data_IF_489720059146
#
_entry.id   IF_489720059146
#
_cell.length_a   1.000
_cell.length_b   1.000
_cell.length_c   1.000
_cell.angle_alpha   90.00
_cell.angle_beta   90.00
_cell.angle_gamma   90.00
#
_symmetry.space_group_name_H-M   'P 1'
#
loop_
_entity.id
_entity.type
_entity.pdbx_description
1 polymer ?
#
# COMPACT_ATOMS: atom_id res chain seq x y z
N UNK A 1 25.84 -10.14 2.55
CA UNK A 1 25.20 -9.56 2.21
C UNK A 1 24.50 -9.52 2.45
N UNK A 2 24.24 -9.38 2.31
CA UNK A 2 23.22 -8.45 2.42
C UNK A 2 22.45 -7.79 2.39
N UNK A 3 22.07 -7.96 2.10
CA UNK A 3 21.72 -7.12 1.07
C UNK A 3 20.73 -6.20 1.67
N UNK A 4 20.98 -6.56 1.78
CA UNK A 4 20.13 -5.96 2.50
C UNK A 4 19.45 -5.36 2.53
N UNK A 5 19.77 -4.41 1.95
CA UNK A 5 18.74 -3.53 2.26
C UNK A 5 18.39 -3.31 1.02
N UNK A 6 17.70 -3.99 0.85
CA UNK A 6 16.35 -4.77 0.01
C UNK A 6 15.61 -3.36 0.70
N UNK A 7 15.23 -2.79 -0.39
CA UNK A 7 14.32 -1.51 0.16
C UNK A 7 12.57 -2.42 0.38
N UNK A 8 11.77 -1.20 0.15
CA UNK A 8 10.54 -1.79 0.60
C UNK A 8 9.85 -3.40 -0.55
N UNK A 9 9.80 -4.34 -0.09
CA UNK A 9 9.23 -4.95 -0.71
C UNK A 9 7.73 -5.13 -1.52
N UNK A 10 7.51 -5.38 -2.34
CA UNK A 10 6.32 -5.01 -3.77
C UNK A 10 4.95 -5.39 -2.72
N UNK A 11 4.22 -5.26 -2.96
CA UNK A 11 2.96 -4.67 -2.47
C UNK A 11 2.17 -6.41 -2.86
N UNK A 12 1.81 -7.22 -2.05
CA UNK A 12 1.35 -8.25 -1.81
C UNK A 12 0.15 -8.13 -2.59
N UNK A 13 -0.66 -9.49 -3.54
CA UNK A 13 -1.76 -9.51 -3.94
C UNK A 13 -2.62 -9.40 -3.09
N UNK A 14 -2.52 -9.73 -2.09
CA UNK A 14 -3.64 -10.09 -1.05
C UNK A 14 -3.72 -8.25 -0.62
N UNK A 15 -3.01 -8.03 -0.36
CA UNK A 15 -2.97 -6.18 0.05
C UNK A 15 -3.57 -5.40 -0.86
N UNK A 16 -3.39 -5.68 -2.23
CA UNK A 16 -4.01 -5.19 -3.32
C UNK A 16 -5.78 -5.51 -3.17
N UNK A 17 -6.17 -6.56 -3.31
CA UNK A 17 -7.11 -7.34 -2.94
C UNK A 17 -7.88 -6.76 -2.12
N UNK A 18 -7.34 -6.68 -0.94
CA UNK A 18 -7.98 -6.13 0.17
C UNK A 18 -8.56 -4.83 0.16
N UNK A 19 -7.69 -3.77 -0.38
CA UNK A 19 -7.32 -2.69 -0.80
C UNK A 19 -8.81 -2.44 -1.54
N UNK A 20 -9.32 -2.83 -2.85
CA UNK A 20 -10.19 -2.55 -3.94
C UNK A 20 -10.92 -3.53 -3.33
N UNK A 21 -11.32 -4.98 -2.58
CA UNK A 21 -12.55 -5.87 -2.51
C UNK A 21 -13.16 -4.70 -0.79
N UNK A 22 -12.36 -4.40 0.02
CA UNK A 22 -12.63 -4.12 1.21
C UNK A 22 -13.00 -2.89 1.31
N UNK A 23 -11.99 -1.78 0.58
CA UNK A 23 -11.82 -0.40 0.87
C UNK A 23 -12.65 0.73 -0.52
N UNK A 24 -12.71 -0.52 -1.81
CA UNK A 24 -13.36 0.29 -2.66
C UNK A 24 -12.79 1.10 -3.35
N UNK A 25 -11.50 0.87 -3.33
CA UNK A 25 -10.20 1.88 -4.12
C UNK A 25 -10.17 1.30 -5.36
N UNK A 26 -10.54 2.33 -6.28
CA UNK A 26 -10.36 2.10 -7.72
C UNK A 26 -8.88 1.14 -8.14
N UNK A 27 -8.74 0.73 -9.01
CA UNK A 27 -7.55 -0.28 -9.57
C UNK A 27 -6.18 0.94 -10.00
N UNK A 28 -7.38 1.89 -10.78
CA UNK A 28 -5.91 3.00 -11.40
C UNK A 28 -5.31 3.79 -10.01
N UNK A 29 -6.39 3.70 -8.58
CA UNK A 29 -5.78 4.04 -7.86
C UNK A 29 -4.46 3.58 -7.14
N UNK A 30 -4.89 2.07 -7.07
CA UNK A 30 -3.81 0.95 -6.77
C UNK A 30 -2.55 1.10 -7.52
N UNK A 31 -3.15 0.95 -8.74
CA UNK A 31 -1.29 1.09 -9.83
C UNK A 31 -0.95 2.01 -9.36
N UNK A 32 -1.50 3.81 -9.19
CA UNK A 32 -0.71 5.02 -8.91
C UNK A 32 -0.22 4.52 -7.94
N UNK A 33 -0.66 4.25 -6.78
CA UNK A 33 -0.25 4.11 -5.38
C UNK A 33 1.13 3.28 -5.70
N UNK A 34 1.12 2.05 -6.06
CA UNK A 34 2.05 1.10 -6.60
C UNK A 34 3.32 2.08 -6.96
N UNK A 35 3.02 2.38 -8.15
CA UNK A 35 4.43 3.02 -9.20
C UNK A 35 5.22 3.82 -8.07
N UNK A 36 4.05 5.03 -7.08
CA UNK A 36 4.79 6.06 -6.64
C UNK A 36 5.50 5.29 -5.41
N UNK A 37 4.81 4.13 -4.74
CA UNK A 37 5.38 3.09 -3.63
C UNK A 37 6.82 2.84 -4.18
N UNK A 38 7.31 2.49 -5.40
CA UNK A 38 8.45 2.19 -5.63
C UNK A 38 9.11 3.57 -5.65
N UNK A 39 8.87 4.39 -6.49
CA UNK A 39 9.80 5.32 -6.37
C UNK A 39 10.43 5.91 -5.52
N UNK A 40 9.08 5.97 -4.48
CA UNK A 40 10.09 6.70 -2.99
C UNK A 40 10.46 5.40 -1.96
N UNK A 41 10.41 4.70 -2.55
CA UNK A 41 10.52 3.57 -1.66
C UNK A 41 10.01 3.50 -0.24
N UNK A 42 8.29 3.78 -0.30
CA UNK A 42 7.67 3.54 0.58
C UNK A 42 6.62 2.86 0.73
N UNK A 43 6.19 2.24 1.98
CA UNK A 43 4.78 1.57 2.19
C UNK A 43 4.03 1.89 1.09
N UNK A 44 3.13 0.65 0.33
CA UNK A 44 1.93 1.06 -0.30
C UNK A 44 0.61 2.09 -0.06
N UNK A 45 0.26 1.69 1.36
CA UNK A 45 -0.81 2.23 2.17
C UNK A 45 -0.44 3.82 2.62
N UNK A 46 0.96 4.11 3.30
CA UNK A 46 1.46 5.38 3.42
C UNK A 46 1.38 6.32 1.51
N UNK A 47 1.95 5.57 0.83
CA UNK A 47 2.04 6.52 -0.50
C UNK A 47 0.77 6.83 -0.46
N UNK A 48 -0.52 5.65 -0.72
CA UNK A 48 -1.56 6.48 -1.03
C UNK A 48 -2.43 7.29 -0.44
N UNK A 49 -2.32 7.21 1.08
CA UNK A 49 -2.73 7.98 2.25
C UNK A 49 -1.89 9.54 1.77
N UNK A 50 -0.52 9.64 2.07
CA UNK A 50 0.38 10.98 1.43
C UNK A 50 -0.64 11.56 -0.46
N UNK A 51 -1.02 11.00 -0.98
CA UNK A 51 -1.92 11.04 -2.17
C UNK A 51 -2.98 11.54 -2.30
N UNK A 52 -3.86 11.47 -1.37
CA UNK A 52 -5.29 11.15 -1.20
C UNK A 52 -5.94 10.41 -1.57
N UNK A 53 -5.61 9.39 -2.08
CA UNK A 53 -6.15 8.37 -2.75
C UNK A 53 -6.67 7.35 -1.20
N UNK A 54 -5.92 7.34 -0.23
CA UNK A 54 -7.07 6.76 1.23
C UNK A 54 -7.60 7.79 2.21
N UNK A 55 -8.31 7.95 2.95
CA UNK A 55 -8.41 8.45 3.95
C UNK A 55 -7.99 7.93 5.38
N UNK A 56 -7.54 8.81 5.94
CA UNK A 56 -7.17 8.13 7.45
C UNK A 56 -7.50 7.05 7.79
N UNK A 57 -9.04 7.07 7.93
CA UNK A 57 -9.57 5.39 8.63
C UNK A 57 -9.01 4.62 8.12
N UNK A 58 -8.89 4.58 6.33
CA UNK A 58 -8.66 3.47 5.26
C UNK A 58 -7.40 2.92 5.63
N UNK A 59 -6.55 4.18 5.68
CA UNK A 59 -4.86 3.59 6.20
C UNK A 59 -4.79 2.77 7.35
N UNK A 60 -5.85 3.60 8.33
CA UNK A 60 -5.60 2.78 9.82
C UNK A 60 -6.08 1.31 9.69
N UNK A 61 -7.41 1.07 8.60
CA UNK A 61 -7.66 -0.32 8.39
C UNK A 61 -6.79 -1.18 7.92
N UNK A 62 -6.17 -0.52 7.07
CA UNK A 62 -5.06 -1.50 6.03
C UNK A 62 -3.50 -1.93 7.24
N UNK A 63 -3.79 -0.73 8.01
CA UNK A 63 -1.96 -1.19 9.18
C UNK A 63 -2.52 -2.16 10.04
N UNK A 64 -4.04 -1.89 10.66
CA UNK A 64 -4.26 -2.64 11.27
C UNK A 64 -4.45 -4.65 10.50
N UNK A 65 -4.60 -4.25 9.15
CA UNK A 65 -4.79 -5.63 8.75
C UNK A 65 -3.95 -6.09 8.50
N UNK A 66 -2.74 -5.55 8.36
CA UNK A 66 -1.16 -6.04 8.21
C UNK A 66 -0.46 -6.40 9.17
N UNK A 67 -0.69 -6.09 10.02
CA UNK A 67 -0.51 -6.50 11.56
C UNK A 67 -0.89 -8.08 11.76
N UNK A 68 -2.35 -7.97 11.73
CA UNK A 68 -2.75 -9.33 12.18
C UNK A 68 -2.52 -10.41 11.05
N UNK A 69 -1.80 -9.99 9.76
CA UNK A 69 -1.62 -11.11 8.93
C UNK A 69 0.17 -11.59 8.68
#
# INVERSE_FOLDING_TARGET
MINTSKPINPPSNELCDFISNKLGVSQSAIELGIKRSCLENSPLPVVMWSYGLLTISQLKVILSWQKNH
#
